data_IF_676491217547
#
_entry.id   IF_676491217547
#
_cell.length_a   1.000
_cell.length_b   1.000
_cell.length_c   1.000
_cell.angle_alpha   90.00
_cell.angle_beta   90.00
_cell.angle_gamma   90.00
#
_symmetry.space_group_name_H-M   'P 1'
#
loop_
_entity.id
_entity.type
_entity.pdbx_description
1 polymer ?
#
# COMPACT_ATOMS: atom_id res chain seq x y z
N UNK A 1 7.90 12.64 -15.11
CA UNK A 1 7.75 11.60 -15.64
C UNK A 1 6.87 10.75 -14.08
N UNK A 2 5.73 10.37 -14.48
CA UNK A 2 5.04 9.52 -13.69
C UNK A 2 5.05 7.95 -14.10
N UNK A 3 5.07 7.70 -12.87
CA UNK A 3 4.59 6.38 -12.79
C UNK A 3 3.95 5.52 -12.30
N UNK A 4 2.95 4.88 -12.80
CA UNK A 4 2.09 4.25 -12.56
C UNK A 4 2.00 2.84 -12.10
N UNK A 5 1.70 2.79 -10.67
CA UNK A 5 1.92 1.59 -9.80
C UNK A 5 0.95 0.48 -10.60
N UNK A 6 0.98 -0.49 -10.49
CA UNK A 6 0.68 -1.54 -11.03
C UNK A 6 -0.11 -2.35 -10.03
N UNK A 7 -1.51 -2.98 -10.38
CA UNK A 7 -1.63 -4.21 -8.90
C UNK A 7 -2.35 -4.97 -9.65
N UNK A 8 -2.03 -6.25 -9.26
CA UNK A 8 -2.52 -7.25 -9.35
C UNK A 8 -3.14 -8.10 -7.91
N UNK A 9 -4.09 -9.06 -8.48
CA UNK A 9 -4.39 -9.47 -7.14
C UNK A 9 -3.61 -11.10 -6.82
N UNK A 10 -3.76 -11.32 -5.48
CA UNK A 10 -3.17 -12.50 -4.97
C UNK A 10 -3.86 -13.24 -4.32
N UNK A 11 -4.06 -14.26 -3.72
CA UNK A 11 -5.28 -15.31 -2.98
C UNK A 11 -3.81 -15.62 -1.79
N UNK A 12 -4.27 -15.21 -0.84
CA UNK A 12 -3.31 -15.19 0.03
C UNK A 12 -3.99 -15.65 1.47
N UNK A 13 -3.61 -17.28 1.98
CA UNK A 13 -4.20 -17.56 3.30
C UNK A 13 -5.59 -17.42 3.13
N UNK A 14 -6.29 -17.90 1.52
CA UNK A 14 -7.78 -17.65 2.06
C UNK A 14 -8.27 -16.44 1.55
N UNK A 15 -7.64 -15.56 1.52
CA UNK A 15 -8.14 -13.85 1.27
C UNK A 15 -7.49 -13.09 0.43
N UNK A 16 -8.03 -12.36 -0.36
CA UNK A 16 -7.58 -11.51 -1.45
C UNK A 16 -7.08 -10.22 -1.75
N UNK A 17 -5.74 -10.27 -1.76
CA UNK A 17 -5.10 -8.78 -1.66
C UNK A 17 -5.04 -8.42 -3.20
N UNK A 18 -4.76 -6.79 -3.40
CA UNK A 18 -4.38 -6.10 -3.93
C UNK A 18 -3.13 -6.03 -4.08
N UNK A 19 -2.30 -6.27 -4.64
CA UNK A 19 -0.54 -6.28 -4.16
C UNK A 19 0.06 -5.38 -5.53
N UNK A 20 0.87 -4.85 -5.11
CA UNK A 20 1.68 -3.39 -6.10
C UNK A 20 2.76 -4.42 -6.79
N UNK A 21 2.93 -3.97 -7.77
CA UNK A 21 4.45 -4.79 -8.52
C UNK A 21 5.78 -3.89 -7.73
N UNK A 22 5.22 -2.71 -7.06
CA UNK A 22 6.40 -2.10 -6.63
C UNK A 22 6.77 -2.41 -5.00
N UNK A 23 8.05 -2.97 -4.40
CA UNK A 23 8.31 -3.53 -3.11
C UNK A 23 7.63 -2.24 -2.01
N UNK A 24 7.31 -2.13 -1.21
CA UNK A 24 7.39 -1.57 0.27
C UNK A 24 6.04 -1.31 -0.11
N UNK A 25 5.20 -0.46 -1.24
CA UNK A 25 3.93 -0.75 -1.22
C UNK A 25 2.52 -1.47 -0.41
N UNK A 26 1.83 -1.08 0.82
CA UNK A 26 1.00 -2.20 1.75
C UNK A 26 0.05 -2.77 0.81
N UNK A 27 -0.31 -4.13 0.78
CA UNK A 27 -1.13 -4.67 0.00
C UNK A 27 -2.53 -4.15 0.75
N UNK A 28 -3.87 -4.53 -0.11
CA UNK A 28 -5.12 -3.67 0.14
C UNK A 28 -5.59 -5.41 0.01
N UNK A 29 -5.88 -5.05 1.23
CA UNK A 29 -7.03 -6.82 1.83
C UNK A 29 -8.63 -6.23 0.77
N UNK A 30 -9.18 -7.33 0.47
CA UNK A 30 -10.18 -7.97 0.23
C UNK A 30 -11.15 -7.90 1.52
N UNK A 31 -11.96 -7.18 1.48
CA UNK A 31 -13.04 -7.55 2.93
C UNK A 31 -14.50 -8.04 2.04
N UNK A 32 -15.00 -9.30 2.91
CA UNK A 32 -16.20 -9.85 2.45
C UNK A 32 -17.17 -8.95 2.27
N UNK A 33 -17.23 -7.70 2.99
CA UNK A 33 -18.24 -6.87 3.10
C UNK A 33 -17.99 -5.27 1.88
N UNK A 34 -16.96 -6.00 1.40
CA UNK A 34 -16.75 -4.98 -0.09
C UNK A 34 -16.25 -3.95 0.00
N UNK A 35 -15.48 -3.64 1.49
CA UNK A 35 -14.00 -2.68 1.89
C UNK A 35 -12.91 -3.07 1.77
N UNK A 36 -12.34 -2.32 1.91
CA UNK A 36 -10.52 -2.41 1.44
C UNK A 36 -9.40 -2.21 2.63
N UNK A 37 -9.24 -2.91 3.07
CA UNK A 37 -8.40 -2.72 4.19
C UNK A 37 -6.61 -2.34 3.98
N UNK A 38 -6.52 -1.20 4.49
CA UNK A 38 -4.77 -0.68 4.13
C UNK A 38 -4.67 -0.38 5.42
N UNK A 39 -3.09 -0.68 5.83
CA UNK A 39 -2.03 -0.43 6.80
C UNK A 39 -1.88 0.37 6.36
N UNK A 40 -1.87 1.86 7.16
CA UNK A 40 -0.53 2.81 6.93
C UNK A 40 0.66 3.03 7.65
N UNK A 41 1.14 3.79 7.64
CA UNK A 41 2.76 4.32 7.99
C UNK A 41 2.81 3.66 9.83
N UNK A 42 1.83 4.18 10.07
CA UNK A 42 1.49 3.40 11.71
C UNK A 42 2.08 2.01 11.84
N UNK A 43 0.87 1.83 11.31
CA UNK A 43 0.49 0.07 10.72
C UNK A 43 -0.66 -0.42 11.32
N UNK A 44 -1.53 0.70 11.92
CA UNK A 44 -2.84 0.69 11.87
C UNK A 44 -3.28 0.59 10.84
N UNK A 45 -4.69 -0.61 10.62
CA UNK A 45 -5.76 -1.05 9.52
C UNK A 45 -7.02 -0.23 9.19
N UNK A 46 -6.85 0.68 8.15
CA UNK A 46 -8.06 1.39 7.61
C UNK A 46 -8.95 0.52 7.00
N UNK A 47 -9.78 0.88 6.62
CA UNK A 47 -11.14 0.07 6.39
C UNK A 47 -11.47 1.83 5.24
N UNK A 48 -11.81 1.15 4.09
CA UNK A 48 -12.14 1.99 3.07
C UNK A 48 -13.01 1.65 2.06
N UNK A 49 -14.30 2.44 1.72
CA UNK A 49 -15.43 2.03 1.18
C UNK A 49 -15.25 1.87 -0.47
N UNK A 50 -13.97 2.53 -1.07
CA UNK A 50 -13.67 2.26 -2.20
C UNK A 50 -12.23 2.06 -2.18
N UNK A 51 -12.01 1.79 -3.64
CA UNK A 51 -10.60 1.04 -4.32
C UNK A 51 -9.94 2.14 -4.08
N UNK A 52 -10.06 3.39 -5.36
CA UNK A 52 -9.49 4.02 -5.18
C UNK A 52 -8.98 5.00 -4.07
N UNK A 53 -9.40 4.88 -2.54
CA UNK A 53 -8.78 5.61 -1.52
C UNK A 53 -7.96 4.67 -0.89
N UNK A 54 -8.58 3.36 -0.91
CA UNK A 54 -7.19 2.26 -0.19
C UNK A 54 -6.14 2.67 -1.29
N UNK A 55 -6.23 3.05 -2.34
CA UNK A 55 -5.20 2.96 -3.10
C UNK A 55 -4.19 3.96 -2.47
N UNK A 56 -4.96 5.33 -2.77
CA UNK A 56 -4.70 6.31 -2.20
C UNK A 56 -3.63 6.26 -0.88
N UNK A 57 -4.06 5.68 0.39
CA UNK A 57 -3.16 5.79 1.29
C UNK A 57 -2.56 4.50 1.25
N UNK A 58 -2.23 3.68 0.14
CA UNK A 58 -1.25 2.60 -0.02
C UNK A 58 -0.21 3.80 -0.47
N UNK A 59 -0.63 4.32 -1.35
CA UNK A 59 0.39 5.22 -2.11
C UNK A 59 1.41 6.56 -1.27
N UNK A 60 0.62 6.86 -0.56
CA UNK A 60 0.87 7.51 0.71
C UNK A 60 2.27 7.19 1.70
N UNK A 61 1.25 6.28 1.68
CA UNK A 61 2.53 5.21 3.00
C UNK A 61 3.91 4.88 2.41
N UNK A 62 3.38 4.45 0.95
CA UNK A 62 4.25 3.93 0.74
C UNK A 62 5.77 5.19 0.19
N UNK A 63 5.49 6.23 0.14
CA UNK A 63 6.02 7.61 -0.16
C UNK A 63 6.77 7.41 1.46
N UNK A 64 5.84 8.10 1.91
CA UNK A 64 6.53 8.38 3.46
C UNK A 64 7.87 7.58 3.98
N UNK A 65 7.73 5.96 3.46
CA UNK A 65 8.55 4.61 3.72
C UNK A 65 9.78 5.17 3.00
N UNK A 66 9.24 5.72 1.38
CA UNK A 66 10.41 6.23 0.84
C UNK A 66 11.25 6.91 1.19
N UNK A 67 10.63 7.86 1.31
CA UNK A 67 11.34 9.06 2.13
C UNK A 67 12.25 8.85 3.48
N UNK A 68 11.79 8.37 4.27
CA UNK A 68 12.48 7.95 5.12
C UNK A 68 13.39 7.00 5.23
N UNK A 69 13.48 6.02 4.17
CA UNK A 69 14.61 5.34 3.89
C UNK A 69 15.59 5.99 2.97
N UNK A 70 14.91 6.96 2.13
CA UNK A 70 16.00 8.32 1.32
C UNK A 70 16.70 8.85 1.99
N UNK A 71 16.10 9.25 3.05
CA UNK A 71 16.74 9.76 4.54
C UNK A 71 17.96 9.61 4.74
N UNK A 72 17.79 7.96 5.44
CA UNK A 72 18.69 7.15 6.02
C UNK A 72 19.92 7.06 4.88
N UNK A 73 19.32 6.89 3.58
CA UNK A 73 21.00 6.63 3.09
C UNK A 73 21.42 8.18 2.73
N UNK A 74 20.44 9.17 2.54
CA UNK A 74 21.38 10.67 2.56
C UNK A 74 21.99 10.76 3.96
N UNK A 75 21.90 10.06 4.57
CA UNK A 75 22.94 10.54 5.86
C UNK A 75 24.23 9.85 5.72
N UNK A 76 24.52 8.87 5.19
CA UNK A 76 25.50 8.37 4.65
C UNK A 76 26.27 9.00 3.64
N UNK A 77 25.91 9.87 2.78
CA UNK A 77 26.84 10.88 1.89
C UNK A 77 26.97 11.90 2.44
#
# INVERSE_FOLDING_TARGET
MRSTIKWHKELIEGKWFSVADIEHVPMIEHCKDGSYKVRNCNGKAINHKEFSDAVKLAIETHKKFSKFNKRFDGDKS
#
